data_IF_616124632403
#
_entry.id   IF_616124632403
#
_cell.length_a   1.000
_cell.length_b   1.000
_cell.length_c   1.000
_cell.angle_alpha   90.00
_cell.angle_beta   90.00
_cell.angle_gamma   90.00
#
_symmetry.space_group_name_H-M   'P 1'
#
loop_
_entity.id
_entity.type
_entity.pdbx_description
1 polymer ?
#
# COMPACT_ATOMS: atom_id res chain seq x y z
N UNK A 1 20.48 -11.85 65.20
CA UNK A 1 19.55 -10.90 64.19
C UNK A 1 19.67 -10.00 62.72
N UNK A 2 21.02 -9.21 62.93
CA UNK A 2 21.58 -8.69 61.92
C UNK A 2 22.01 -9.36 60.77
N UNK A 3 21.89 -10.92 60.75
CA UNK A 3 22.45 -11.66 59.19
C UNK A 3 20.96 -12.58 58.71
N UNK A 4 19.48 -11.80 59.42
CA UNK A 4 18.65 -12.03 58.59
C UNK A 4 18.00 -11.04 57.48
N UNK A 5 18.24 -9.71 58.28
CA UNK A 5 17.68 -8.64 57.64
C UNK A 5 18.36 -8.19 56.51
N UNK A 6 20.06 -8.49 56.23
CA UNK A 6 20.87 -8.70 54.91
C UNK A 6 20.65 -9.54 53.97
N UNK A 7 19.80 -10.65 53.96
CA UNK A 7 19.13 -11.80 53.35
C UNK A 7 18.15 -11.04 53.07
N UNK A 8 17.30 -10.27 53.24
CA UNK A 8 15.87 -10.43 52.82
C UNK A 8 15.59 -8.50 52.25
N UNK A 9 17.15 -7.55 52.27
CA UNK A 9 17.35 -6.85 51.79
C UNK A 9 17.85 -7.26 49.93
N UNK A 10 19.07 -8.09 50.34
CA UNK A 10 19.41 -8.68 49.03
C UNK A 10 18.22 -9.58 48.10
N UNK A 11 17.26 -10.17 48.62
CA UNK A 11 16.26 -10.74 48.32
C UNK A 11 15.20 -9.50 47.53
N UNK A 12 15.04 -8.41 48.10
CA UNK A 12 14.16 -7.40 47.72
C UNK A 12 15.09 -6.86 46.50
N UNK A 13 16.19 -6.82 46.29
CA UNK A 13 17.11 -6.10 45.01
C UNK A 13 16.83 -7.02 43.60
N UNK A 14 16.87 -8.28 43.47
CA UNK A 14 16.68 -9.39 42.73
C UNK A 14 15.16 -9.07 42.32
N UNK A 15 13.98 -8.36 42.74
CA UNK A 15 12.58 -8.28 42.19
C UNK A 15 12.26 -7.21 41.20
N UNK A 16 13.26 -5.97 41.76
CA UNK A 16 13.48 -4.74 40.92
C UNK A 16 13.93 -4.96 39.59
N UNK A 17 14.60 -5.51 39.61
CA UNK A 17 15.74 -6.11 37.76
C UNK A 17 14.66 -6.81 36.92
N UNK A 18 13.57 -7.85 37.53
CA UNK A 18 12.79 -8.56 36.57
C UNK A 18 11.59 -7.73 36.02
N UNK A 19 11.94 -6.56 36.10
CA UNK A 19 10.84 -5.37 35.57
C UNK A 19 11.35 -4.71 34.24
N UNK A 20 12.38 -5.27 33.54
CA UNK A 20 12.71 -4.34 32.54
C UNK A 20 11.73 -5.80 32.02
N UNK A 21 10.74 -5.37 31.74
CA UNK A 21 9.74 -5.87 30.09
C UNK A 21 10.51 -4.99 28.99
N UNK A 22 11.66 -5.45 28.40
CA UNK A 22 11.73 -5.14 27.27
C UNK A 22 10.44 -5.09 26.34
N UNK A 23 10.06 -4.19 26.35
CA UNK A 23 9.19 -3.57 25.25
C UNK A 23 9.85 -3.55 24.44
N UNK A 24 10.44 -4.20 23.64
CA UNK A 24 10.37 -4.51 22.30
C UNK A 24 9.31 -4.41 21.60
N UNK A 25 8.96 -2.98 21.78
CA UNK A 25 7.76 -2.67 20.49
C UNK A 25 8.95 -2.60 19.48
N UNK A 26 8.91 -3.67 18.88
CA UNK A 26 9.03 -4.23 17.56
C UNK A 26 8.18 -3.84 17.17
N UNK A 27 7.50 -2.10 16.77
CA UNK A 27 7.11 -1.15 15.55
C UNK A 27 7.48 -1.90 14.73
N UNK A 28 7.07 -2.85 14.31
CA UNK A 28 7.75 -2.62 12.45
C UNK A 28 7.55 -1.84 11.81
N UNK A 29 8.88 -0.89 12.31
CA UNK A 29 8.89 0.44 11.67
C UNK A 29 8.38 -0.66 10.08
N UNK A 30 7.56 0.11 9.85
CA UNK A 30 7.43 0.10 8.49
C UNK A 30 8.40 0.49 7.78
N UNK A 31 9.16 -0.12 7.00
CA UNK A 31 10.35 0.57 5.86
C UNK A 31 9.91 0.97 5.14
N UNK A 32 9.87 2.77 5.21
CA UNK A 32 8.88 3.31 4.13
C UNK A 32 10.26 2.92 3.16
N UNK A 33 9.25 2.36 1.92
CA UNK A 33 9.90 1.90 0.56
C UNK A 33 10.22 3.42 0.17
N UNK A 34 11.39 3.79 -0.17
CA UNK A 34 11.49 5.10 -0.47
C UNK A 34 11.88 4.94 -2.44
N UNK A 35 10.55 5.45 -3.27
CA UNK A 35 10.80 5.42 -4.44
C UNK A 35 11.83 6.70 -4.93
N UNK A 36 12.55 6.32 -6.28
CA UNK A 36 12.66 7.28 -6.61
C UNK A 36 11.76 8.72 -7.16
N UNK A 37 12.45 9.70 -6.97
CA UNK A 37 11.46 11.08 -7.14
C UNK A 37 11.30 11.02 -9.02
N UNK A 38 11.94 11.08 -9.27
CA UNK A 38 11.88 10.93 -11.10
C UNK A 38 10.92 9.74 -11.49
N UNK A 39 10.28 9.83 -12.62
CA UNK A 39 9.80 8.81 -13.21
C UNK A 39 11.24 8.12 -14.11
N UNK A 40 11.14 6.67 -14.22
CA UNK A 40 11.17 5.89 -15.31
C UNK A 40 11.31 6.93 -17.17
N UNK A 41 12.37 6.29 -17.85
CA UNK A 41 12.33 7.13 -19.29
C UNK A 41 11.07 6.27 -19.94
N UNK A 42 11.07 6.81 -21.30
CA UNK A 42 9.78 6.20 -21.97
C UNK A 42 10.49 4.23 -22.30
N UNK A 43 11.60 4.83 -22.89
CA UNK A 43 12.69 3.80 -23.08
C UNK A 43 13.18 2.68 -22.62
N UNK A 44 12.93 3.21 -21.13
CA UNK A 44 13.66 2.02 -19.68
C UNK A 44 11.86 1.47 -19.95
N UNK A 45 11.13 2.26 -19.42
CA UNK A 45 9.72 1.41 -19.72
C UNK A 45 9.50 0.33 -20.66
N UNK A 46 9.96 0.78 -21.86
CA UNK A 46 9.68 0.00 -23.41
C UNK A 46 10.47 -1.07 -23.09
N UNK A 47 12.05 -0.76 -22.88
CA UNK A 47 12.67 -2.03 -22.54
C UNK A 47 12.24 -3.21 -22.02
N UNK A 48 11.82 -2.59 -20.92
CA UNK A 48 11.33 -3.93 -19.83
C UNK A 48 9.76 -4.64 -20.31
N UNK A 49 9.40 -3.66 -21.18
CA UNK A 49 7.69 -4.52 -21.64
C UNK A 49 8.67 -4.88 -22.71
N UNK A 50 9.37 -4.81 -23.51
CA UNK A 50 9.59 -5.48 -24.53
C UNK A 50 10.75 -6.92 -24.48
N UNK A 51 11.32 -7.12 -23.19
CA UNK A 51 11.97 -8.43 -22.66
C UNK A 51 11.10 -8.92 -21.94
N UNK A 52 10.08 -8.66 -21.52
CA UNK A 52 9.10 -9.62 -20.85
C UNK A 52 8.31 -9.99 -22.07
N UNK A 53 7.72 -9.64 -22.87
CA UNK A 53 6.75 -10.17 -23.95
C UNK A 53 7.49 -11.00 -24.69
N UNK A 54 8.84 -10.96 -24.86
CA UNK A 54 9.88 -11.39 -25.90
C UNK A 54 10.33 -13.14 -24.97
N UNK A 55 10.14 -12.79 -23.28
CA UNK A 55 10.79 -14.04 -23.29
C UNK A 55 8.77 -14.80 -22.67
N UNK A 56 7.73 -14.46 -22.53
CA UNK A 56 6.79 -14.72 -21.50
C UNK A 56 5.42 -14.51 -22.59
N UNK A 57 5.67 -14.11 -23.77
CA UNK A 57 4.69 -13.78 -24.45
C UNK A 57 3.58 -12.80 -24.18
N UNK A 58 3.27 -12.28 -22.88
CA UNK A 58 2.36 -11.67 -22.71
C UNK A 58 3.57 -10.15 -21.20
N UNK A 59 3.06 -9.26 -20.90
CA UNK A 59 2.92 -8.16 -20.06
C UNK A 59 2.02 -8.09 -18.98
N UNK A 60 2.49 -8.53 -17.57
CA UNK A 60 1.30 -8.46 -16.83
C UNK A 60 1.88 -7.21 -15.83
N UNK A 61 0.76 -6.56 -15.78
CA UNK A 61 0.97 -4.83 -14.82
C UNK A 61 1.22 -5.33 -13.43
N UNK A 62 0.64 -6.59 -12.65
CA UNK A 62 0.93 -6.74 -11.68
C UNK A 62 2.21 -7.74 -10.83
N UNK A 63 3.34 -7.36 -12.02
CA UNK A 63 4.69 -8.04 -11.87
C UNK A 63 5.50 -7.06 -11.44
N UNK A 64 5.31 -5.99 -11.99
CA UNK A 64 5.90 -4.38 -11.70
C UNK A 64 5.89 -3.86 -10.48
N UNK A 65 6.95 -2.81 -10.12
CA UNK A 65 6.77 -2.51 -8.51
C UNK A 65 5.97 -1.32 -8.88
N UNK A 66 5.46 -0.21 -7.94
CA UNK A 66 4.27 1.56 -7.85
C UNK A 66 5.23 2.45 -8.48
N UNK A 67 6.72 2.54 -8.66
CA UNK A 67 7.36 3.18 -9.58
C UNK A 67 7.46 3.16 -10.70
N UNK A 68 7.54 1.99 -11.34
CA UNK A 68 7.42 1.72 -12.70
C UNK A 68 5.64 2.17 -13.33
N UNK A 69 4.67 1.56 -11.99
CA UNK A 69 3.15 1.65 -12.52
C UNK A 69 2.73 3.42 -12.79
N UNK A 70 3.67 3.92 -11.46
CA UNK A 70 3.50 5.57 -11.28
C UNK A 70 3.98 6.59 -12.79
N UNK A 71 5.17 5.80 -13.05
CA UNK A 71 6.10 6.08 -14.24
C UNK A 71 5.28 5.91 -15.44
N UNK A 72 4.45 5.04 -15.79
CA UNK A 72 3.76 4.78 -17.09
C UNK A 72 2.55 5.57 -16.93
N UNK A 73 1.92 6.01 -15.31
CA UNK A 73 1.17 7.05 -15.97
C UNK A 73 1.31 8.37 -15.88
N UNK A 74 2.39 8.54 -16.17
CA UNK A 74 2.86 10.33 -15.84
C UNK A 74 3.44 10.29 -17.22
N UNK A 75 3.92 8.97 -17.96
CA UNK A 75 4.26 9.29 -19.70
C UNK A 75 3.13 9.38 -20.43
N UNK A 76 1.48 8.18 -19.25
CA UNK A 76 0.43 8.49 -20.00
C UNK A 76 -0.67 9.09 -19.86
N UNK A 77 0.30 10.17 -20.42
CA UNK A 77 -0.72 11.86 -19.59
C UNK A 77 -1.19 11.81 -18.45
N UNK A 78 -0.75 11.58 -17.60
CA UNK A 78 -1.88 11.58 -16.34
C UNK A 78 -2.92 10.96 -16.00
N UNK A 79 -3.51 9.85 -17.06
CA UNK A 79 -4.81 9.27 -17.29
C UNK A 79 -4.17 7.91 -16.88
N UNK A 80 -4.95 6.87 -15.95
CA UNK A 80 -5.37 5.98 -15.10
C UNK A 80 -6.71 5.15 -15.06
N UNK A 81 -6.47 4.39 -15.80
CA UNK A 81 -7.70 3.24 -16.03
C UNK A 81 -7.68 2.50 -14.99
N UNK A 82 -8.89 2.41 -14.45
CA UNK A 82 -8.64 1.49 -12.92
C UNK A 82 -10.29 0.43 -13.40
N UNK A 83 -9.73 -1.04 -13.53
CA UNK A 83 -10.92 -1.90 -13.51
C UNK A 83 -11.26 -2.55 -11.89
N UNK A 84 -12.25 -2.69 -11.47
CA UNK A 84 -12.62 -3.42 -9.93
C UNK A 84 -13.42 -3.84 -10.23
N UNK A 85 -13.82 -5.19 -8.88
CA UNK A 85 -14.28 -6.48 -8.93
C UNK A 85 -13.58 -7.27 -8.23
N UNK A 86 -14.30 -8.29 -8.25
CA UNK A 86 -13.29 -9.64 -7.81
C UNK A 86 -12.67 -10.62 -9.19
N UNK A 87 -11.81 -11.73 -8.67
CA UNK A 87 -11.37 -12.34 -10.01
C UNK A 87 -12.69 -13.24 -10.60
N UNK A 88 -12.71 -12.67 -12.13
CA UNK A 88 -14.12 -13.60 -13.06
C UNK A 88 -15.30 -12.71 -13.01
N UNK A 89 -15.46 -11.53 -12.02
CA UNK A 89 -16.17 -10.35 -11.93
C UNK A 89 -15.90 -9.56 -12.87
N UNK A 90 -16.67 -9.66 -14.25
CA UNK A 90 -16.33 -8.50 -15.36
C UNK A 90 -18.04 -8.15 -15.67
N UNK A 91 -17.90 -6.62 -15.78
CA UNK A 91 -19.02 -5.68 -16.31
C UNK A 91 -20.27 -5.79 -15.86
N UNK A 92 -20.75 -5.68 -14.69
CA UNK A 92 -22.24 -5.60 -14.77
C UNK A 92 -23.54 -4.77 -15.51
N UNK A 93 -24.19 -5.29 -16.36
CA UNK A 93 -25.41 -4.77 -16.94
C UNK A 93 -26.45 -4.63 -16.11
N UNK A 94 -26.35 -4.59 -14.55
CA UNK A 94 -27.01 -4.35 -13.70
C UNK A 94 -26.54 -3.96 -12.28
N UNK A 95 -27.28 -2.84 -11.48
CA UNK A 95 -26.75 -2.35 -10.35
C UNK A 95 -26.18 -3.84 -9.59
N UNK A 96 -25.05 -4.19 -8.80
CA UNK A 96 -24.06 -4.59 -8.33
C UNK A 96 -23.51 -4.01 -7.06
N UNK A 97 -24.25 -4.31 -6.01
CA UNK A 97 -23.64 -3.66 -4.40
C UNK A 97 -22.25 -3.46 -4.22
N UNK A 98 -21.60 -4.86 -4.74
CA UNK A 98 -20.45 -5.09 -3.91
C UNK A 98 -19.08 -4.28 -5.18
N UNK A 99 -19.69 -4.57 -6.80
CA UNK A 99 -18.97 -3.47 -6.82
C UNK A 99 -19.24 -1.88 -7.42
N UNK A 100 -20.55 -1.25 -6.45
CA UNK A 100 -20.48 -0.08 -6.26
C UNK A 100 -19.95 0.13 -4.69
N UNK A 101 -19.67 -0.53 -3.95
CA UNK A 101 -18.65 -0.48 -2.77
C UNK A 101 -17.34 -0.31 -3.17
N UNK A 102 -17.14 -1.23 -4.10
CA UNK A 102 -15.41 -1.07 -5.06
C UNK A 102 -15.02 0.34 -5.44
N UNK A 103 -15.77 0.82 -6.22
CA UNK A 103 -15.96 1.65 -6.93
C UNK A 103 -15.44 3.11 -5.74
N UNK A 104 -16.54 3.11 -4.94
CA UNK A 104 -16.83 3.67 -3.75
C UNK A 104 -15.77 4.34 -2.66
N UNK A 105 -15.09 3.24 -2.30
CA UNK A 105 -13.61 2.77 -1.73
C UNK A 105 -12.51 3.60 -3.08
N UNK A 106 -12.55 3.29 -3.91
CA UNK A 106 -11.41 3.93 -4.80
C UNK A 106 -11.89 5.17 -4.99
N UNK A 107 -12.60 5.73 -5.31
CA UNK A 107 -12.83 7.25 -4.86
C UNK A 107 -12.27 8.01 -3.78
N UNK A 108 -12.85 6.97 -2.46
CA UNK A 108 -12.44 7.41 -1.54
C UNK A 108 -10.72 7.61 -1.38
N UNK A 109 -10.18 6.62 -2.04
CA UNK A 109 -8.48 6.76 -2.23
C UNK A 109 -7.90 7.86 -2.45
N UNK A 110 -8.76 8.14 -3.82
CA UNK A 110 -8.39 9.51 -4.57
C UNK A 110 -8.57 10.49 -3.90
N UNK A 111 -10.07 10.86 -3.33
CA UNK A 111 -10.43 12.04 -2.44
C UNK A 111 -9.06 12.25 -1.26
N UNK A 112 -9.02 11.01 -0.74
CA UNK A 112 -7.78 11.25 0.39
C UNK A 112 -6.60 12.00 0.18
N UNK A 113 -6.20 11.46 -1.02
CA UNK A 113 -4.97 11.30 -1.47
C UNK A 113 -4.72 12.58 -2.03
N UNK A 114 -5.70 13.02 -2.57
CA UNK A 114 -5.90 14.32 -3.67
C UNK A 114 -5.87 15.40 -3.35
N UNK A 115 -6.53 16.00 -1.49
CA UNK A 115 -7.05 16.87 -1.18
C UNK A 115 -8.07 17.31 -1.63
N UNK A 116 -8.75 17.05 -1.90
CA UNK A 116 -10.44 17.36 -2.86
C UNK A 116 -11.56 17.32 -2.40
N UNK A 117 -12.14 18.15 -1.92
CA UNK A 117 -13.24 17.70 -1.73
C UNK A 117 -14.08 17.42 -2.67
N UNK A 118 -15.04 16.36 -2.50
CA UNK A 118 -15.75 15.42 -2.55
C UNK A 118 -17.20 16.55 -4.13
N UNK A 119 -17.19 17.55 -3.64
CA UNK A 119 -17.69 18.63 -4.16
C UNK A 119 -17.20 18.92 -5.77
N UNK A 120 -15.42 18.83 -5.21
CA UNK A 120 -15.08 19.68 -6.94
C UNK A 120 -14.41 18.20 -7.49
N UNK A 121 -14.70 17.15 -7.14
CA UNK A 121 -14.52 16.64 -7.97
C UNK A 121 -15.62 16.30 -8.81
N UNK A 122 -15.05 16.38 -10.31
CA UNK A 122 -15.72 16.44 -11.74
C UNK A 122 -16.07 14.59 -11.77
N UNK A 123 -16.99 14.15 -10.83
CA UNK A 123 -17.52 12.79 -11.33
C UNK A 123 -18.29 12.69 -12.58
N UNK A 124 -18.15 11.86 -13.97
CA UNK A 124 -18.97 11.57 -14.79
C UNK A 124 -19.71 10.41 -14.59
N UNK A 125 -20.59 9.80 -14.51
CA UNK A 125 -21.30 8.36 -14.44
C UNK A 125 -22.05 8.24 -15.27
N UNK A 126 -22.31 7.32 -16.16
CA UNK A 126 -22.90 6.52 -17.23
C UNK A 126 -24.15 5.97 -16.47
N UNK A 127 -25.33 5.59 -17.05
CA UNK A 127 -26.08 5.03 -16.36
C UNK A 127 -26.44 3.41 -17.05
N UNK A 128 -26.54 2.93 -16.33
CA UNK A 128 -26.57 1.31 -16.54
C UNK A 128 -27.82 0.63 -16.90
#
# INVERSE_FOLDING_TARGET
MKKSLFRLMLLSLIVLVSCSKDDTNIENQSETIQFPKDPLTVEQINAKIYETIENTGDFDWNTVDEHFLWSAVVHGQNVLTIGYGNPNQSFSETEDPVLQSKKSALISIVLDNEAVEKEDLKLVEHDI
#
